data_IF_252139496591
#
_entry.id   IF_252139496591
#
_cell.length_a   1.000
_cell.length_b   1.000
_cell.length_c   1.000
_cell.angle_alpha   90.00
_cell.angle_beta   90.00
_cell.angle_gamma   90.00
#
_symmetry.space_group_name_H-M   'P 1'
#
loop_
_entity.id
_entity.type
_entity.pdbx_description
1 polymer ?
#
# COMPACT_ATOMS: atom_id res chain seq x y z
N UNK A 1 -47.17 71.94 -30.77
CA UNK A 1 -46.64 70.71 -29.94
C UNK A 1 -46.61 69.63 -30.52
N UNK A 2 -45.04 69.51 -30.25
CA UNK A 2 -44.47 68.26 -30.86
C UNK A 2 -43.86 67.21 -29.70
N UNK A 3 -44.83 66.21 -30.01
CA UNK A 3 -44.33 64.74 -29.13
C UNK A 3 -42.94 63.93 -29.82
N UNK A 4 -42.01 64.52 -28.96
CA UNK A 4 -40.82 63.26 -29.35
C UNK A 4 -40.91 62.19 -28.18
N UNK A 5 -40.58 60.49 -29.31
CA UNK A 5 -40.98 59.21 -28.89
C UNK A 5 -39.47 59.02 -28.72
N UNK A 6 -39.08 59.36 -27.80
CA UNK A 6 -37.84 58.17 -27.24
C UNK A 6 -38.37 56.74 -27.29
N UNK A 7 -36.95 55.92 -28.46
CA UNK A 7 -36.95 55.01 -28.68
C UNK A 7 -35.76 54.37 -27.99
N UNK A 8 -36.19 53.75 -26.54
CA UNK A 8 -34.92 52.95 -26.29
C UNK A 8 -34.60 51.51 -26.21
N UNK A 9 -33.46 51.42 -26.56
CA UNK A 9 -32.61 50.52 -27.22
C UNK A 9 -32.17 49.83 -26.05
N UNK A 10 -32.89 48.91 -25.45
CA UNK A 10 -32.23 47.70 -24.94
C UNK A 10 -31.37 46.88 -25.16
N UNK A 11 -30.19 46.43 -25.45
CA UNK A 11 -28.95 46.57 -25.68
C UNK A 11 -29.08 45.24 -24.85
N UNK A 12 -29.85 43.53 -24.92
CA UNK A 12 -29.29 42.97 -24.32
C UNK A 12 -28.21 42.08 -23.88
N UNK A 13 -26.87 42.55 -23.58
CA UNK A 13 -25.89 41.95 -23.77
C UNK A 13 -26.20 40.55 -23.34
N UNK A 14 -26.19 39.47 -24.43
CA UNK A 14 -25.71 37.98 -23.76
C UNK A 14 -24.60 37.76 -23.47
N UNK A 15 -24.29 37.92 -22.26
CA UNK A 15 -22.79 37.15 -21.72
C UNK A 15 -23.35 35.99 -21.40
N UNK A 16 -22.56 35.53 -22.27
CA UNK A 16 -22.83 33.94 -22.22
C UNK A 16 -22.24 33.14 -20.84
N UNK A 17 -23.32 33.05 -20.10
CA UNK A 17 -22.83 32.37 -18.70
C UNK A 17 -21.99 30.84 -19.33
N UNK A 18 -20.73 30.75 -19.07
CA UNK A 18 -20.27 29.63 -19.53
C UNK A 18 -20.97 29.29 -18.06
N UNK A 19 -21.10 28.50 -17.73
CA UNK A 19 -21.79 27.38 -17.07
C UNK A 19 -20.44 26.60 -16.31
N UNK A 20 -19.61 26.82 -15.92
CA UNK A 20 -18.65 26.19 -15.13
C UNK A 20 -18.88 24.54 -15.06
N UNK A 21 -18.63 23.78 -15.97
CA UNK A 21 -19.60 22.40 -15.19
C UNK A 21 -19.11 21.72 -13.56
N UNK A 22 -20.73 21.79 -12.97
CA UNK A 22 -20.48 21.67 -11.78
C UNK A 22 -19.59 20.02 -11.44
N UNK A 23 -18.43 19.88 -10.82
CA UNK A 23 -17.50 19.06 -10.29
C UNK A 23 -17.72 17.68 -10.59
N UNK A 24 -19.18 17.09 -10.24
CA UNK A 24 -20.16 16.01 -10.14
C UNK A 24 -20.34 15.42 -11.74
N UNK A 25 -20.13 16.87 -12.48
CA UNK A 25 -20.44 16.10 -14.01
C UNK A 25 -19.54 15.77 -15.05
N UNK A 26 -18.04 16.75 -14.88
CA UNK A 26 -17.18 16.65 -15.75
C UNK A 26 -17.04 15.21 -15.40
N UNK A 27 -16.43 14.73 -17.07
CA UNK A 27 -16.24 13.45 -17.45
C UNK A 27 -14.74 13.43 -16.84
N UNK A 28 -14.29 12.02 -16.28
CA UNK A 28 -12.63 12.25 -16.07
C UNK A 28 -12.05 10.71 -16.03
N UNK A 29 -11.33 10.97 -16.59
CA UNK A 29 -10.64 9.58 -17.25
C UNK A 29 -9.07 9.48 -16.62
N UNK A 30 -8.92 8.35 -15.70
CA UNK A 30 -7.86 8.12 -14.36
C UNK A 30 -7.19 7.24 -15.44
N UNK A 31 -5.80 7.31 -15.04
CA UNK A 31 -4.35 6.35 -15.85
C UNK A 31 -4.62 5.20 -14.36
N UNK A 32 -4.49 3.90 -13.93
CA UNK A 32 -4.08 3.55 -12.99
C UNK A 32 -2.65 2.73 -13.38
N UNK A 33 -1.59 2.72 -12.94
CA UNK A 33 -0.34 1.75 -13.12
C UNK A 33 0.17 1.17 -12.19
N UNK A 34 0.67 -0.41 -12.10
CA UNK A 34 1.18 -1.17 -10.68
C UNK A 34 1.87 -2.04 -11.10
N UNK A 35 2.64 -2.62 -10.45
CA UNK A 35 3.13 -3.87 -10.78
C UNK A 35 2.15 -4.75 -11.18
N UNK A 36 2.97 -5.96 -11.39
CA UNK A 36 1.96 -7.47 -11.69
C UNK A 36 2.16 -8.02 -10.65
N UNK A 37 1.33 -8.82 -10.82
CA UNK A 37 0.73 -9.82 -9.48
C UNK A 37 2.12 -11.14 -9.77
N UNK A 38 3.46 -10.81 -8.95
CA UNK A 38 4.46 -11.51 -8.64
C UNK A 38 4.53 -12.53 -7.17
N UNK A 39 4.15 -11.93 -6.69
CA UNK A 39 3.54 -12.21 -5.24
C UNK A 39 2.35 -12.00 -4.80
N UNK A 40 1.70 -12.94 -3.42
CA UNK A 40 0.97 -12.86 -2.71
C UNK A 40 0.17 -11.52 -2.56
N UNK A 41 1.16 -11.27 -1.79
CA UNK A 41 0.34 -9.20 -1.55
C UNK A 41 0.10 -8.34 -3.24
N UNK A 42 1.02 -8.51 -3.93
CA UNK A 42 1.06 -8.19 -5.33
C UNK A 42 -0.08 -8.04 -6.20
N UNK A 43 -0.82 -9.58 -5.83
CA UNK A 43 -1.51 -10.09 -6.53
C UNK A 43 -3.00 -9.39 -5.76
N UNK A 44 -2.96 -9.47 -4.05
CA UNK A 44 -4.18 -8.58 -3.98
C UNK A 44 -4.04 -7.49 -4.30
N UNK A 45 -3.27 -6.72 -4.21
CA UNK A 45 -3.79 -5.20 -4.31
C UNK A 45 -3.59 -5.06 -5.81
N UNK A 46 -3.57 -5.82 -7.10
CA UNK A 46 -4.48 -5.62 -8.41
C UNK A 46 -5.77 -6.18 -8.03
N UNK A 47 -5.88 -6.88 -7.39
CA UNK A 47 -7.59 -7.56 -6.83
C UNK A 47 -8.32 -6.36 -6.34
N UNK A 48 -7.57 -5.30 -5.54
CA UNK A 48 -8.31 -4.58 -4.70
C UNK A 48 -8.17 -3.58 -5.95
N UNK A 49 -7.34 -2.79 -6.34
CA UNK A 49 -7.37 -1.86 -7.61
C UNK A 49 -8.64 -2.05 -8.42
N UNK A 50 -8.93 -3.53 -9.28
CA UNK A 50 -10.01 -3.73 -10.05
C UNK A 50 -11.23 -3.51 -9.74
N UNK A 51 -11.08 -4.11 -7.66
CA UNK A 51 -12.84 -3.87 -7.48
C UNK A 51 -13.38 -2.41 -6.97
N UNK A 52 -11.99 -1.43 -6.69
CA UNK A 52 -12.05 -0.25 -6.29
C UNK A 52 -12.66 0.53 -7.83
N UNK A 53 -11.77 0.44 -8.91
CA UNK A 53 -12.53 1.20 -10.10
C UNK A 53 -14.47 0.21 -10.49
N UNK A 54 -14.06 -0.89 -9.95
CA UNK A 54 -15.84 -1.16 -10.66
C UNK A 54 -16.57 -0.69 -9.67
N UNK A 55 -16.49 -0.39 -8.30
CA UNK A 55 -17.38 0.01 -7.02
C UNK A 55 -17.44 1.63 -7.78
N UNK A 56 -16.20 2.77 -7.93
CA UNK A 56 -16.28 3.78 -8.93
C UNK A 56 -17.14 3.87 -9.89
N UNK A 57 -16.68 3.27 -10.65
CA UNK A 57 -18.00 3.13 -11.54
C UNK A 57 -19.14 2.97 -12.19
N UNK A 58 -19.50 2.23 -10.54
CA UNK A 58 -21.10 2.58 -10.35
C UNK A 58 -21.35 3.73 -9.69
N UNK A 59 -20.39 3.64 -8.89
CA UNK A 59 -21.02 5.43 -7.99
C UNK A 59 -21.21 6.91 -9.02
N UNK A 60 -19.86 6.82 -10.00
CA UNK A 60 -19.72 8.00 -10.50
C UNK A 60 -19.44 7.49 -12.10
N UNK A 61 -20.79 7.53 -13.21
CA UNK A 61 -21.01 6.73 -14.15
C UNK A 61 -19.81 8.01 -15.29
N UNK A 62 -19.30 9.12 -14.64
CA UNK A 62 -18.67 10.03 -15.23
C UNK A 62 -16.92 10.02 -15.57
N UNK A 63 -16.28 8.99 -14.28
CA UNK A 63 -14.83 8.24 -14.06
C UNK A 63 -15.14 7.13 -15.21
N UNK A 64 -14.01 7.41 -16.10
CA UNK A 64 -13.56 6.23 -16.38
C UNK A 64 -12.13 6.00 -16.12
N UNK A 65 -11.38 4.33 -15.75
CA UNK A 65 -10.62 3.95 -15.57
C UNK A 65 -9.80 3.28 -16.72
N UNK A 66 -8.52 3.63 -16.89
CA UNK A 66 -7.33 3.04 -17.66
C UNK A 66 -6.61 1.89 -17.25
N UNK A 67 -7.04 0.83 -16.65
CA UNK A 67 -5.75 -0.03 -15.66
C UNK A 67 -4.83 -0.68 -16.41
N UNK A 68 -3.25 -0.41 -15.89
CA UNK A 68 -2.54 -0.93 -16.39
C UNK A 68 -1.29 -1.59 -15.62
N UNK A 69 -0.86 -2.82 -16.30
CA UNK A 69 0.22 -3.63 -15.27
C UNK A 69 1.50 -3.77 -15.91
N UNK A 70 2.47 -3.35 -15.67
CA UNK A 70 3.69 -3.68 -15.72
C UNK A 70 5.00 -4.92 -15.12
N UNK A 71 5.61 -5.56 -15.61
CA UNK A 71 6.13 -6.43 -15.49
C UNK A 71 7.82 -6.17 -14.82
N UNK A 72 8.18 -4.73 -15.59
CA UNK A 72 9.68 -3.76 -15.11
C UNK A 72 9.34 -2.01 -15.46
N UNK A 73 10.09 -1.46 -14.92
CA UNK A 73 9.98 0.04 -14.60
C UNK A 73 10.09 0.35 -16.36
N UNK A 74 10.79 -0.40 -18.04
CA UNK A 74 10.71 0.28 -18.77
C UNK A 74 9.34 0.52 -19.08
N UNK A 75 8.83 -0.83 -19.05
CA UNK A 75 7.41 -1.23 -19.25
C UNK A 75 6.40 -0.11 -18.95
N UNK A 76 6.50 -0.12 -17.25
CA UNK A 76 5.40 1.29 -16.74
C UNK A 76 5.93 2.36 -17.08
N UNK A 77 7.06 2.76 -17.53
CA UNK A 77 7.11 4.08 -17.80
C UNK A 77 6.46 4.30 -18.94
N UNK A 78 6.46 3.63 -20.25
CA UNK A 78 5.76 3.45 -21.35
C UNK A 78 4.31 3.74 -21.29
N UNK A 79 3.87 2.34 -20.16
CA UNK A 79 2.80 2.93 -20.16
C UNK A 79 2.22 4.09 -19.42
N UNK A 80 2.93 4.59 -18.73
CA UNK A 80 2.25 6.05 -17.91
C UNK A 80 2.93 6.86 -18.90
N UNK A 81 3.66 7.23 -20.11
CA UNK A 81 3.55 7.89 -21.72
C UNK A 81 2.53 7.50 -22.43
N UNK A 82 1.80 6.82 -22.66
CA UNK A 82 0.82 6.13 -23.23
C UNK A 82 -0.33 6.59 -22.44
N UNK A 83 -0.77 7.07 -21.22
CA UNK A 83 -1.66 7.20 -20.48
C UNK A 83 -1.70 8.88 -20.42
N UNK A 84 -0.68 9.22 -20.48
CA UNK A 84 -0.91 10.50 -20.46
C UNK A 84 -1.17 11.26 -22.09
N UNK A 85 -0.59 10.35 -23.22
CA UNK A 85 -0.74 10.84 -24.46
C UNK A 85 -2.55 10.69 -24.79
N UNK A 86 -2.94 9.44 -24.06
CA UNK A 86 -4.53 9.56 -24.13
C UNK A 86 -5.37 10.52 -23.01
N UNK A 87 -4.41 11.45 -22.69
CA UNK A 87 -5.18 12.94 -22.06
C UNK A 87 -5.81 12.30 -20.69
N UNK A 88 -5.25 11.78 -19.98
CA UNK A 88 -5.90 11.12 -18.48
C UNK A 88 -5.83 12.64 -17.89
N UNK A 89 -6.96 12.80 -16.71
CA UNK A 89 -7.18 13.49 -15.72
C UNK A 89 -6.28 13.27 -14.59
N UNK A 90 -6.08 12.39 -14.75
CA UNK A 90 -5.53 11.65 -13.05
C UNK A 90 -4.20 10.50 -13.46
N UNK A 91 -3.46 10.21 -12.50
CA UNK A 91 -2.72 9.01 -12.90
C UNK A 91 -2.33 8.12 -11.31
N UNK A 92 -3.10 7.12 -10.58
CA UNK A 92 -2.91 6.48 -9.81
C UNK A 92 -1.11 6.01 -10.24
N UNK A 93 -0.18 6.32 -9.48
CA UNK A 93 1.33 5.21 -9.45
C UNK A 93 1.24 4.41 -8.27
N UNK A 94 1.49 3.29 -8.72
CA UNK A 94 2.41 2.08 -7.16
C UNK A 94 3.42 1.88 -8.64
N UNK A 95 4.15 3.02 -8.02
CA UNK A 95 6.03 2.71 -8.76
C UNK A 95 6.67 1.25 -8.56
N UNK A 96 6.95 0.72 -9.71
CA UNK A 96 7.73 -0.47 -9.63
C UNK A 96 8.92 -0.60 -8.33
N UNK A 97 9.76 0.70 -9.03
CA UNK A 97 11.32 1.31 -8.23
C UNK A 97 10.82 2.31 -8.14
N UNK A 98 11.90 3.49 -7.43
CA UNK A 98 12.30 4.90 -7.70
C UNK A 98 12.58 5.73 -9.08
N UNK A 99 13.23 4.81 -10.21
CA UNK A 99 13.62 5.46 -11.59
C UNK A 99 12.90 5.60 -12.27
N UNK A 100 11.34 5.35 -11.69
CA UNK A 100 9.78 6.00 -12.80
C UNK A 100 9.79 7.05 -12.20
N UNK A 101 10.49 7.73 -11.73
CA UNK A 101 10.39 9.27 -11.02
C UNK A 101 10.75 9.93 -12.15
N UNK A 102 11.11 10.25 -13.79
CA UNK A 102 11.09 11.04 -14.04
C UNK A 102 10.05 11.09 -15.31
N UNK A 103 9.37 10.15 -15.38
CA UNK A 103 8.16 10.41 -16.09
C UNK A 103 6.64 10.43 -15.41
N UNK A 104 6.93 10.17 -14.32
CA UNK A 104 5.71 10.53 -13.11
C UNK A 104 5.98 12.57 -12.79
N UNK A 105 7.43 13.08 -13.12
CA UNK A 105 7.54 14.48 -12.95
C UNK A 105 6.61 15.13 -14.40
N UNK A 106 7.20 14.46 -15.31
CA UNK A 106 6.69 14.91 -16.24
C UNK A 106 5.35 14.85 -16.36
N UNK A 107 4.38 13.89 -16.32
CA UNK A 107 3.35 13.84 -16.32
C UNK A 107 2.47 15.29 -15.49
N UNK A 108 3.33 14.85 -14.06
CA UNK A 108 2.91 16.04 -13.02
C UNK A 108 2.78 17.22 -13.93
N UNK A 109 4.38 17.45 -13.98
CA UNK A 109 4.04 18.97 -14.89
C UNK A 109 3.76 19.52 -16.23
N UNK A 110 2.98 18.57 -16.71
CA UNK A 110 1.40 18.75 -17.85
C UNK A 110 0.02 19.04 -16.81
N UNK A 111 0.27 19.18 -15.25
CA UNK A 111 -0.92 19.39 -14.60
C UNK A 111 -2.20 18.55 -14.52
N UNK A 112 -1.63 17.07 -14.73
CA UNK A 112 -2.07 15.65 -14.62
C UNK A 112 -2.00 15.34 -12.87
N UNK A 113 -3.26 14.98 -12.25
CA UNK A 113 -3.37 15.08 -10.49
C UNK A 113 -2.53 13.67 -10.14
N UNK A 114 -1.42 13.35 -10.11
CA UNK A 114 -1.07 12.21 -9.31
C UNK A 114 -0.75 11.91 -8.00
N UNK A 115 -1.24 10.69 -8.12
CA UNK A 115 -1.32 9.76 -6.59
C UNK A 115 -0.41 9.15 -7.00
N UNK A 116 0.63 8.77 -6.15
CA UNK A 116 1.77 8.07 -5.82
C UNK A 116 1.55 7.15 -4.88
N UNK A 117 1.73 5.95 -4.42
CA UNK A 117 1.59 5.25 -3.58
C UNK A 117 2.61 4.08 -3.00
N UNK A 118 3.14 3.79 -2.27
CA UNK A 118 3.73 2.72 -1.28
C UNK A 118 5.18 3.04 -1.81
N UNK A 119 5.71 2.41 -2.87
CA UNK A 119 7.37 2.45 -2.73
C UNK A 119 7.79 4.05 -3.03
N UNK A 120 7.05 4.60 -3.34
CA UNK A 120 7.18 6.33 -3.29
C UNK A 120 8.13 6.09 -4.90
N UNK A 121 8.59 7.72 -5.03
CA UNK A 121 9.68 8.18 -5.98
C UNK A 121 10.46 9.27 -5.39
N UNK A 122 11.88 9.46 -5.79
CA UNK A 122 12.79 10.51 -5.11
C UNK A 122 12.18 11.92 -5.64
N UNK A 123 11.45 12.20 -6.32
CA UNK A 123 11.26 14.01 -6.02
C UNK A 123 9.11 14.22 -5.64
N UNK A 124 9.04 15.02 -4.74
CA UNK A 124 7.66 15.19 -4.58
C UNK A 124 6.88 15.75 -5.56
N UNK A 125 7.00 15.32 -7.00
CA UNK A 125 5.81 14.93 -8.38
C UNK A 125 4.73 14.01 -8.10
N UNK A 126 3.44 14.69 -7.34
CA UNK A 126 2.38 14.31 -7.11
C UNK A 126 1.70 15.41 -5.89
N UNK A 127 0.21 15.28 -6.43
CA UNK A 127 -0.28 15.43 -5.48
C UNK A 127 -0.85 14.87 -3.79
N UNK A 128 -0.69 13.30 -4.03
CA UNK A 128 -0.66 12.64 -3.05
C UNK A 128 0.50 11.76 -2.63
N UNK A 129 0.69 11.63 -1.93
CA UNK A 129 1.68 10.65 -1.47
C UNK A 129 1.00 9.41 -0.60
N UNK A 130 0.64 8.53 -0.51
CA UNK A 130 0.07 7.13 0.12
C UNK A 130 1.37 6.34 0.36
N UNK A 131 1.17 6.09 2.09
CA UNK A 131 2.03 5.22 2.24
C UNK A 131 1.23 4.40 3.13
N UNK A 132 1.44 3.20 3.86
CA UNK A 132 1.90 2.50 5.44
C UNK A 132 2.79 3.03 6.08
N UNK A 133 2.35 3.05 7.62
CA UNK A 133 3.86 3.39 8.82
C UNK A 133 4.42 2.17 8.81
N UNK A 134 5.47 2.28 7.93
CA UNK A 134 6.77 0.89 8.00
C UNK A 134 7.13 0.99 9.42
N UNK A 135 7.56 2.02 10.19
CA UNK A 135 8.13 1.82 11.32
C UNK A 135 7.34 1.67 12.24
N UNK A 136 5.52 1.76 12.41
CA UNK A 136 4.76 1.20 13.42
C UNK A 136 4.71 -0.03 13.20
N UNK A 137 4.82 -0.44 11.98
CA UNK A 137 4.48 -2.41 11.17
C UNK A 137 5.54 -2.65 12.43
N UNK A 138 6.97 -2.58 12.27
CA UNK A 138 7.98 -3.46 12.51
C UNK A 138 7.85 -3.57 14.02
N UNK A 139 8.07 -1.95 14.67
CA UNK A 139 7.76 -1.80 16.09
C UNK A 139 7.08 -2.29 16.54
N UNK A 140 5.63 -2.29 16.31
CA UNK A 140 4.10 -3.09 17.30
C UNK A 140 4.78 -4.57 17.19
N UNK A 141 5.06 -5.55 15.55
CA UNK A 141 5.28 -6.72 15.67
C UNK A 141 6.62 -7.34 16.36
N UNK A 142 7.47 -6.55 16.71
CA UNK A 142 8.88 -6.86 17.43
C UNK A 142 8.51 -6.81 19.32
N UNK A 143 8.14 -5.33 19.31
CA UNK A 143 7.80 -5.56 20.52
C UNK A 143 6.63 -6.35 21.19
N UNK A 144 5.84 -6.81 20.28
CA UNK A 144 4.86 -8.23 20.76
C UNK A 144 5.12 -9.21 20.84
N UNK A 145 6.19 -9.59 20.16
CA UNK A 145 7.26 -11.14 19.94
C UNK A 145 7.98 -10.89 21.00
N UNK A 146 8.70 -9.42 21.29
CA UNK A 146 9.67 -9.67 22.67
C UNK A 146 8.77 -9.73 24.29
N UNK A 147 7.48 -9.17 24.44
CA UNK A 147 6.51 -9.17 25.22
C UNK A 147 6.39 -10.87 25.47
N UNK A 148 5.62 -11.31 24.24
CA UNK A 148 5.10 -12.51 24.34
C UNK A 148 6.54 -14.26 25.02
N UNK A 149 7.71 -13.60 24.22
CA UNK A 149 8.70 -14.46 25.06
C UNK A 149 9.03 -13.87 26.30
N UNK A 150 8.56 -13.20 26.89
CA UNK A 150 8.97 -12.58 28.65
C UNK A 150 10.43 -11.97 28.22
N UNK A 151 10.65 -11.16 27.40
CA UNK A 151 11.82 -10.37 27.46
C UNK A 151 13.04 -11.24 27.05
N UNK A 152 13.03 -12.50 26.39
CA UNK A 152 13.93 -13.31 26.59
C UNK A 152 13.55 -14.54 25.80
N UNK A 153 15.07 -14.80 24.79
CA UNK A 153 15.02 -15.37 23.72
C UNK A 153 15.72 -15.06 22.55
N UNK A 154 16.34 -16.24 21.58
CA UNK A 154 16.47 -16.14 20.63
C UNK A 154 15.69 -16.08 19.04
N UNK A 155 16.24 -14.74 18.48
CA UNK A 155 14.94 -14.39 17.18
C UNK A 155 15.70 -14.45 15.77
N UNK A 156 15.04 -15.07 15.48
CA UNK A 156 15.51 -14.51 13.63
C UNK A 156 14.85 -13.60 12.79
N UNK A 157 15.27 -13.32 11.85
CA UNK A 157 14.87 -12.57 10.81
C UNK A 157 14.90 -12.73 9.56
N UNK A 158 13.69 -12.94 8.90
CA UNK A 158 13.92 -13.09 7.40
C UNK A 158 13.12 -12.14 6.86
N UNK A 159 14.00 -10.89 6.01
CA UNK A 159 13.83 -9.49 5.24
C UNK A 159 13.23 -9.58 3.67
N UNK A 160 12.51 -8.57 3.46
CA UNK A 160 12.55 -8.57 2.36
C UNK A 160 13.20 -8.14 1.23
N UNK A 161 13.08 -7.69 -0.23
CA UNK A 161 13.90 -7.36 -0.89
C UNK A 161 14.68 -6.01 -0.66
N UNK A 162 15.91 -5.92 -0.50
CA UNK A 162 16.73 -4.69 -0.20
C UNK A 162 16.23 -3.58 -0.46
N UNK A 163 15.69 -2.82 -0.13
CA UNK A 163 14.76 -1.35 0.03
C UNK A 163 14.88 -0.04 1.38
N UNK A 164 14.49 0.65 0.62
CA UNK A 164 13.75 1.69 2.02
C UNK A 164 13.30 0.67 3.12
N UNK A 165 12.20 0.37 2.60
CA UNK A 165 11.17 -0.08 3.00
C UNK A 165 11.60 -1.47 4.06
N UNK A 166 12.44 -2.23 3.32
CA UNK A 166 12.57 -3.43 4.01
C UNK A 166 13.62 -3.23 5.27
N UNK A 167 14.83 -2.13 4.93
CA UNK A 167 15.57 -1.76 5.53
C UNK A 167 15.23 -0.83 7.18
N UNK A 168 14.17 -0.23 6.82
CA UNK A 168 13.37 0.91 7.96
C UNK A 168 12.60 -0.56 8.49
N UNK A 169 11.95 -1.47 8.56
CA UNK A 169 11.09 -2.81 8.81
C UNK A 169 12.72 -3.18 9.49
N UNK A 170 13.22 -3.59 9.50
CA UNK A 170 14.68 -4.30 9.90
C UNK A 170 15.06 -4.07 10.89
N UNK A 171 15.30 -2.03 10.49
CA UNK A 171 15.87 -1.65 11.29
C UNK A 171 15.55 -1.37 12.10
N UNK A 172 14.06 -1.27 12.31
CA UNK A 172 13.00 -0.68 13.40
C UNK A 172 13.05 -2.62 13.93
N UNK A 173 12.88 -3.38 13.80
CA UNK A 173 12.72 -4.61 14.36
C UNK A 173 13.96 -4.94 15.87
N UNK A 174 15.01 -4.16 14.66
CA UNK A 174 16.45 -4.14 15.38
C UNK A 174 16.53 -3.68 16.59
N UNK A 175 16.36 -2.36 16.44
CA UNK A 175 15.83 -1.38 17.50
C UNK A 175 15.20 -1.40 18.60
N UNK A 176 14.19 -2.46 18.56
CA UNK A 176 12.85 -2.28 19.37
C UNK A 176 13.50 -3.91 20.34
N UNK A 177 14.52 -4.56 19.43
CA UNK A 177 14.74 -6.12 19.82
C UNK A 177 15.98 -5.55 21.04
N UNK A 178 16.63 -4.72 20.80
CA UNK A 178 18.29 -3.99 21.27
C UNK A 178 17.87 -3.46 22.71
N UNK A 179 16.24 -3.35 22.93
CA UNK A 179 15.89 -2.59 24.38
C UNK A 179 15.97 -3.62 25.32
N UNK A 180 15.91 -4.76 24.89
CA UNK A 180 15.41 -6.05 26.00
C UNK A 180 16.94 -6.76 26.34
N UNK A 181 17.85 -6.80 26.50
CA UNK A 181 19.22 -8.05 27.12
C UNK A 181 18.96 -8.85 27.22
N UNK A 182 17.37 -9.51 27.36
CA UNK A 182 17.62 -10.56 26.93
C UNK A 182 17.08 -11.23 26.08
N UNK A 183 16.50 -10.85 24.64
CA UNK A 183 16.40 -10.92 23.56
C UNK A 183 17.67 -10.38 22.43
N UNK A 184 17.85 -11.76 21.64
CA UNK A 184 19.13 -12.14 20.77
C UNK A 184 18.69 -11.96 19.35
N UNK A 185 19.06 -11.25 18.42
CA UNK A 185 18.61 -11.24 16.67
C UNK A 185 19.95 -11.94 16.78
N UNK A 186 19.88 -13.16 16.53
CA UNK A 186 20.89 -14.33 15.98
C UNK A 186 21.26 -14.10 14.64
N UNK A 187 20.31 -14.15 13.59
CA UNK A 187 20.91 -13.62 12.16
C UNK A 187 19.34 -12.84 11.68
N UNK A 188 20.00 -12.35 10.06
CA UNK A 188 18.67 -11.92 9.60
C UNK A 188 19.22 -11.93 7.65
N UNK A 189 18.45 -12.35 7.14
CA UNK A 189 18.71 -12.47 6.09
C UNK A 189 17.64 -12.41 4.74
N UNK A 190 18.11 -11.96 3.77
CA UNK A 190 17.14 -11.80 2.91
C UNK A 190 15.50 -12.51 2.45
N UNK A 191 14.91 -13.07 2.40
CA UNK A 191 13.57 -13.66 1.91
C UNK A 191 13.16 -13.38 0.76
N UNK A 192 13.26 -12.15 0.37
CA UNK A 192 12.91 -11.20 -0.67
C UNK A 192 11.32 -11.47 -1.46
N UNK A 193 10.80 -11.25 -0.63
CA UNK A 193 8.86 -11.47 -0.29
C UNK A 193 8.49 -12.03 -0.88
N UNK A 194 9.46 -13.52 -1.04
CA UNK A 194 9.01 -15.09 -1.83
C UNK A 194 9.43 -16.12 -1.38
N UNK A 195 8.14 -16.77 -0.78
CA UNK A 195 7.56 -18.11 -0.52
C UNK A 195 9.26 -19.24 -0.60
N UNK A 196 9.71 -19.42 -1.27
CA UNK A 196 10.35 -20.35 -1.66
C UNK A 196 11.91 -19.84 -1.28
N UNK A 197 12.32 -18.67 -1.13
CA UNK A 197 13.73 -17.83 -0.97
C UNK A 197 13.43 -18.15 0.76
N UNK A 198 12.24 -17.71 1.27
CA UNK A 198 12.04 -17.41 2.90
C UNK A 198 12.04 -19.22 3.17
N UNK A 199 11.87 -19.97 2.51
CA UNK A 199 11.81 -21.44 2.82
C UNK A 199 13.36 -21.84 2.54
N UNK A 200 14.21 -21.75 2.31
CA UNK A 200 15.65 -21.58 2.22
C UNK A 200 16.54 -20.89 2.82
N UNK A 201 15.92 -19.92 3.46
CA UNK A 201 16.73 -18.61 4.22
C UNK A 201 16.48 -19.92 5.71
N UNK A 202 15.20 -19.76 5.98
CA UNK A 202 14.55 -21.36 7.48
C UNK A 202 15.43 -22.15 7.66
N UNK A 203 15.18 -22.60 6.38
CA UNK A 203 16.41 -24.48 6.57
C UNK A 203 17.94 -24.37 6.71
N UNK A 204 18.39 -22.97 6.40
CA UNK A 204 19.56 -22.53 6.66
C UNK A 204 19.80 -22.43 8.44
N UNK A 205 18.75 -21.52 8.89
CA UNK A 205 18.41 -21.13 10.45
C UNK A 205 18.35 -21.93 10.80
N UNK A 206 17.65 -23.30 11.05
CA UNK A 206 17.09 -24.33 11.63
C UNK A 206 18.75 -25.46 11.43
N UNK A 207 19.66 -25.41 10.12
CA UNK A 207 20.85 -25.80 10.30
C UNK A 207 21.68 -25.30 11.19
N UNK A 208 21.85 -24.36 11.31
CA UNK A 208 22.82 -23.16 11.96
C UNK A 208 23.15 -23.01 13.38
N UNK A 209 21.28 -22.98 13.65
CA UNK A 209 20.63 -22.66 15.31
C UNK A 209 20.23 -24.20 15.86
N UNK A 210 20.88 -24.18 17.05
CA UNK A 210 20.40 -25.16 17.82
C UNK A 210 19.01 -24.90 18.61
N UNK A 211 18.63 -23.45 18.95
CA UNK A 211 17.61 -23.16 19.31
C UNK A 211 17.40 -21.74 18.78
N UNK A 212 15.79 -21.85 18.80
CA UNK A 212 15.52 -20.47 17.81
C UNK A 212 14.16 -19.94 18.40
N UNK A 213 13.87 -18.74 19.24
CA UNK A 213 12.27 -18.87 20.28
C UNK A 213 11.28 -18.66 19.03
N UNK A 214 11.50 -17.35 18.43
CA UNK A 214 10.81 -16.88 17.29
C UNK A 214 11.63 -16.46 16.00
N UNK A 215 10.67 -16.57 15.42
CA UNK A 215 10.85 -16.01 13.85
C UNK A 215 9.85 -14.74 13.56
N UNK A 216 10.67 -13.42 13.01
CA UNK A 216 10.15 -12.45 12.38
C UNK A 216 10.08 -12.71 10.71
N UNK A 217 9.52 -12.32 10.00
CA UNK A 217 9.64 -12.35 8.64
C UNK A 217 9.08 -11.28 8.57
N UNK A 218 9.43 -10.45 6.78
CA UNK A 218 8.53 -8.79 7.08
C UNK A 218 7.21 -9.39 6.26
N UNK A 219 6.43 -10.44 5.82
CA UNK A 219 5.80 -10.26 5.10
C UNK A 219 4.82 -11.99 5.70
N UNK A 220 3.87 -11.76 4.86
CA UNK A 220 2.93 -13.60 4.81
C UNK A 220 3.42 -14.60 3.89
N UNK A 221 3.89 -13.99 2.92
CA UNK A 221 4.30 -14.76 1.84
C UNK A 221 5.62 -15.57 2.07
N UNK A 222 6.39 -14.91 3.38
CA UNK A 222 7.53 -15.26 3.11
C UNK A 222 7.28 -16.12 4.77
N UNK A 223 6.64 -16.01 5.19
CA UNK A 223 6.33 -16.59 6.64
C UNK A 223 5.60 -18.03 6.57
N UNK A 224 5.26 -17.94 5.48
CA UNK A 224 4.44 -19.55 4.38
C UNK A 224 6.04 -20.17 4.43
N UNK A 225 6.40 -19.82 3.67
CA UNK A 225 8.10 -20.55 3.25
C UNK A 225 8.32 -20.96 4.83
N UNK A 226 8.83 -19.96 5.75
CA UNK A 226 9.38 -19.97 6.82
C UNK A 226 8.62 -21.15 7.88
N UNK A 227 6.47 -21.24 7.98
CA UNK A 227 6.34 -22.56 8.46
C UNK A 227 6.31 -23.93 7.67
N UNK A 228 6.63 -23.65 6.56
CA UNK A 228 6.80 -24.71 5.88
C UNK A 228 8.32 -25.93 6.73
N UNK A 229 9.09 -24.57 5.80
CA UNK A 229 10.74 -25.33 6.43
C UNK A 229 10.41 -26.07 7.44
N UNK A 230 9.62 -25.10 9.26
CA UNK A 230 9.72 -25.34 10.70
C UNK A 230 9.14 -26.73 10.72
N UNK A 231 7.85 -26.84 9.60
CA UNK A 231 7.17 -28.61 10.01
C UNK A 231 8.20 -29.21 9.40
N UNK A 232 8.38 -29.16 8.24
CA UNK A 232 9.36 -29.94 7.77
C UNK A 232 10.87 -30.83 8.09
N UNK A 233 11.49 -29.48 9.53
CA UNK A 233 12.54 -29.74 10.03
C UNK A 233 12.48 -31.16 11.17
N UNK A 234 11.06 -30.58 11.54
CA UNK A 234 10.30 -31.97 13.07
C UNK A 234 10.86 -30.86 13.91
N UNK A 235 11.41 -29.49 14.70
CA UNK A 235 11.56 -29.68 15.07
C UNK A 235 10.51 -28.89 16.10
N UNK A 236 11.02 -28.67 17.19
CA UNK A 236 9.75 -28.27 18.87
C UNK A 236 10.05 -26.85 19.29
N UNK A 237 11.01 -26.35 19.10
CA UNK A 237 12.08 -25.15 20.16
C UNK A 237 11.27 -23.76 19.73
N UNK A 238 10.52 -23.64 18.48
CA UNK A 238 10.02 -22.16 17.82
C UNK A 238 8.72 -22.07 18.43
N UNK A 239 8.51 -20.68 19.22
CA UNK A 239 7.32 -20.93 19.76
C UNK A 239 5.99 -19.79 19.74
N UNK A 240 6.48 -18.75 18.38
CA UNK A 240 6.52 -17.66 17.95
C UNK A 240 6.65 -17.48 16.43
N UNK A 241 6.09 -17.73 15.29
CA UNK A 241 5.96 -17.09 13.92
C UNK A 241 5.45 -15.77 13.76
N UNK A 242 5.98 -14.69 13.25
CA UNK A 242 4.98 -13.97 12.87
C UNK A 242 5.77 -13.44 11.32
N UNK A 243 4.47 -13.23 10.99
CA UNK A 243 4.46 -12.68 9.57
C UNK A 243 4.07 -10.78 9.35
N UNK A 244 3.26 -10.67 8.57
CA UNK A 244 2.70 -9.29 8.43
C UNK A 244 1.98 -9.06 7.12
N UNK A 245 0.97 -8.19 6.57
CA UNK A 245 0.15 -7.38 5.81
C UNK A 245 -1.20 -7.85 5.89
N UNK A 246 -1.40 -9.03 6.88
CA UNK A 246 -2.96 -9.20 7.23
C UNK A 246 -3.90 -10.20 5.97
N UNK A 247 -2.81 -10.80 5.68
CA UNK A 247 -3.48 -11.78 4.68
C UNK A 247 -4.55 -12.79 5.09
N UNK A 248 -5.24 -12.97 4.05
CA UNK A 248 -5.96 -14.13 4.57
C UNK A 248 -5.84 -15.40 5.07
N UNK A 249 -4.68 -16.29 4.67
CA UNK A 249 -4.18 -17.54 5.28
C UNK A 249 -3.89 -16.80 6.74
N UNK A 250 -3.01 -15.82 7.07
CA UNK A 250 -2.46 -15.57 8.42
C UNK A 250 -3.84 -15.64 9.59
N UNK A 251 -4.37 -14.21 8.65
CA UNK A 251 -5.27 -13.84 9.40
C UNK A 251 -6.39 -15.16 10.26
N UNK A 252 -6.75 -16.17 9.04
CA UNK A 252 -7.69 -17.46 9.63
C UNK A 252 -6.98 -18.30 10.52
N UNK A 253 -5.69 -18.11 10.69
CA UNK A 253 -4.89 -19.25 11.35
C UNK A 253 -4.81 -18.54 12.62
N UNK A 254 -4.76 -16.98 12.98
CA UNK A 254 -5.22 -16.33 13.91
C UNK A 254 -6.43 -16.86 14.92
N UNK A 255 -7.50 -16.53 13.98
CA UNK A 255 -8.88 -16.78 14.78
C UNK A 255 -8.97 -18.21 14.78
N UNK A 256 -8.36 -19.49 14.15
CA UNK A 256 -8.50 -20.94 14.79
C UNK A 256 -7.89 -20.95 15.77
N UNK A 257 -6.69 -20.29 16.24
CA UNK A 257 -5.69 -20.14 17.70
C UNK A 257 -4.97 -21.31 17.05
N UNK A 258 -3.81 -20.85 15.89
CA UNK A 258 -2.59 -21.22 16.13
C UNK A 258 -1.67 -21.08 17.07
N UNK A 259 -0.79 -22.76 16.85
CA UNK A 259 -0.15 -22.77 18.40
C UNK A 259 1.14 -21.66 17.99
N UNK A 260 1.56 -20.91 16.33
CA UNK A 260 2.88 -20.46 16.06
C UNK A 260 2.65 -19.15 15.88
N UNK A 261 1.59 -18.94 14.90
CA UNK A 261 0.84 -17.79 13.93
C UNK A 261 0.25 -17.10 15.15
N UNK A 262 0.62 -16.10 16.11
CA UNK A 262 -0.59 -15.48 17.35
C UNK A 262 -1.08 -14.47 16.90
N UNK A 263 -0.25 -13.72 16.33
CA UNK A 263 -0.82 -12.29 15.43
C UNK A 263 0.02 -11.67 14.27
N UNK A 264 -0.64 -11.00 13.94
CA UNK A 264 -0.02 -10.48 12.94
C UNK A 264 0.27 -8.86 13.00
N UNK A 265 0.54 -8.21 11.17
CA UNK A 265 0.25 -6.45 11.59
C UNK A 265 0.15 -6.35 10.14
N UNK A 266 -1.16 -5.01 10.21
CA UNK A 266 -1.50 -4.71 9.64
C UNK A 266 -0.62 -3.96 8.44
N UNK A 267 -0.73 -4.69 6.73
CA UNK A 267 -0.36 -3.70 5.65
C UNK A 267 -1.07 -4.04 4.69
N UNK A 268 -2.24 -3.66 4.63
CA UNK A 268 -2.97 -4.33 3.66
C UNK A 268 -2.90 -4.17 2.05
N UNK A 269 -2.98 -4.98 1.02
CA UNK A 269 -2.71 -4.90 -0.31
C UNK A 269 -3.94 -3.40 -0.49
N UNK A 270 -4.91 -3.49 0.07
CA UNK A 270 -6.16 -2.60 -0.40
C UNK A 270 -5.97 -0.74 -0.08
N UNK A 271 -4.50 -0.90 0.28
CA UNK A 271 -3.77 0.62 -0.04
C UNK A 271 -3.86 1.02 -1.35
N UNK A 272 -4.31 0.57 -2.32
CA UNK A 272 -4.24 0.64 -3.42
C UNK A 272 -5.70 1.50 -4.16
N UNK A 273 -6.78 0.42 -3.49
CA UNK A 273 -8.36 0.87 -3.45
C UNK A 273 -8.51 2.46 -2.89
N UNK A 274 -7.88 3.06 -1.37
CA UNK A 274 -7.62 4.12 -0.96
C UNK A 274 -6.93 5.10 -1.88
N UNK A 275 -5.91 4.65 -2.88
CA UNK A 275 -4.94 5.88 -4.01
C UNK A 275 -6.27 5.66 -4.99
N UNK A 276 -7.07 4.94 -5.84
CA UNK A 276 -8.09 5.14 -6.86
C UNK A 276 -8.84 5.76 -5.92
N UNK A 277 -9.52 6.02 -4.66
CA UNK A 277 -10.07 6.83 -4.20
C UNK A 277 -9.63 7.91 -4.10
N UNK A 278 -8.97 8.42 -3.81
CA UNK A 278 -7.82 9.98 -3.74
C UNK A 278 -7.99 10.34 -4.47
N UNK A 279 -8.05 9.82 -5.61
CA UNK A 279 -7.80 10.47 -7.19
C UNK A 279 -9.24 11.04 -7.70
N UNK A 280 -10.12 10.23 -7.33
CA UNK A 280 -11.58 10.49 -7.69
C UNK A 280 -11.50 12.14 -6.64
N UNK A 281 -11.50 11.63 -5.68
CA UNK A 281 -11.68 12.31 -4.56
C UNK A 281 -10.94 13.96 -5.13
N UNK A 282 -9.73 14.32 -5.37
CA UNK A 282 -9.17 14.96 -5.58
C UNK A 282 -9.41 15.90 -6.56
N UNK A 283 -9.49 15.38 -7.88
CA UNK A 283 -10.06 15.39 -9.52
C UNK A 283 -11.79 15.74 -9.17
N UNK A 284 -12.38 15.70 -8.02
CA UNK A 284 -13.91 16.42 -7.86
C UNK A 284 -13.57 17.35 -7.25
N UNK A 285 -12.50 18.13 -6.82
CA UNK A 285 -12.28 19.02 -6.16
C UNK A 285 -12.58 19.55 -4.78
N UNK A 286 -13.16 18.12 -3.79
CA UNK A 286 -13.80 17.97 -2.88
C UNK A 286 -12.47 18.82 -2.10
N UNK A 287 -12.67 19.70 -1.39
CA UNK A 287 -12.25 20.80 0.17
C UNK A 287 -12.38 20.90 0.96
N UNK A 288 -12.00 21.11 1.92
CA UNK A 288 -12.62 20.98 3.24
C UNK A 288 -13.18 22.37 3.41
N UNK A 289 -13.99 22.94 3.46
CA UNK A 289 -14.57 24.31 3.53
C UNK A 289 -14.87 24.78 4.94
N UNK A 290 -14.17 25.87 5.12
CA UNK A 290 -13.94 26.26 6.64
C UNK A 290 -12.66 26.57 7.14
N UNK A 291 -11.51 25.64 6.66
CA UNK A 291 -10.30 25.54 6.91
C UNK A 291 -9.42 26.10 6.12
N UNK A 292 -8.29 26.63 6.74
CA UNK A 292 -6.89 27.15 5.94
C UNK A 292 -6.62 26.11 4.61
N UNK A 293 -6.53 24.95 4.92
CA UNK A 293 -6.20 23.58 3.87
C UNK A 293 -7.23 23.53 3.18
N UNK A 294 -7.04 23.70 1.96
CA UNK A 294 -8.66 23.46 0.84
C UNK A 294 -7.82 22.50 0.13
N UNK A 295 -6.87 21.96 0.17
CA UNK A 295 -6.76 20.56 -0.64
C UNK A 295 -6.36 19.28 0.36
N UNK A 296 -6.20 18.26 -0.32
CA UNK A 296 -5.38 16.70 0.23
C UNK A 296 -4.74 16.74 1.20
N UNK A 297 -3.93 16.60 1.92
CA UNK A 297 -2.81 16.60 2.43
C UNK A 297 -2.35 15.67 1.35
N UNK A 298 -0.42 16.39 1.00
CA UNK A 298 0.09 15.92 0.38
C UNK A 298 0.81 14.24 0.67
N UNK A 299 0.87 14.14 1.70
CA UNK A 299 1.18 13.05 2.57
C UNK A 299 0.06 12.00 3.52
N UNK A 300 -0.17 10.85 3.26
CA UNK A 300 -1.10 9.99 3.81
C UNK A 300 -0.14 9.06 4.42
N UNK A 301 -0.23 8.96 5.64
CA UNK A 301 0.44 7.29 6.06
C UNK A 301 -0.58 7.08 6.99
N UNK A 302 -0.79 5.99 6.52
CA UNK A 302 -1.99 5.09 7.13
C UNK A 302 -1.31 4.23 8.02
N UNK A 303 -2.28 3.91 9.40
CA UNK A 303 -1.34 3.36 10.62
C UNK A 303 -1.69 1.74 10.60
N UNK A 304 -0.71 1.17 11.09
CA UNK A 304 -0.48 -0.37 11.34
C UNK A 304 -1.00 -0.44 12.46
N UNK A 305 -1.86 -1.44 12.44
CA UNK A 305 -2.24 -2.27 13.74
C UNK A 305 -1.93 -3.66 13.73
N UNK A 306 -1.83 -3.97 15.27
CA UNK A 306 -1.53 -5.65 15.73
C UNK A 306 -2.48 -6.15 15.55
N UNK A 307 -2.75 -7.39 15.03
CA UNK A 307 -3.77 -8.03 14.91
C UNK A 307 -4.01 -9.17 15.81
N UNK A 308 -4.32 -9.88 16.63
CA UNK A 308 -4.46 -10.55 17.33
C UNK A 308 -5.62 -11.44 17.10
N UNK A 309 -5.81 -12.48 18.51
CA UNK A 309 -7.33 -13.56 18.18
C UNK A 309 -8.36 -12.55 18.63
N UNK A 310 -8.64 -11.67 19.35
CA UNK A 310 -9.27 -10.68 19.40
C UNK A 310 -9.91 -9.71 18.48
N UNK A 311 -8.80 -9.36 17.58
CA UNK A 311 -9.17 -8.28 16.67
C UNK A 311 -9.43 -9.27 15.44
N UNK A 312 -9.13 -10.07 15.06
CA UNK A 312 -8.46 -10.70 13.72
C UNK A 312 -9.53 -10.73 12.83
N UNK A 313 -10.72 -11.28 13.54
CA UNK A 313 -12.66 -10.99 12.82
C UNK A 313 -12.66 -10.12 11.55
N UNK A 314 -12.03 -8.74 12.18
CA UNK A 314 -12.41 -7.43 11.53
C UNK A 314 -11.58 -6.91 10.35
N UNK A 315 -10.28 -8.23 10.63
CA UNK A 315 -9.17 -7.86 9.56
C UNK A 315 -9.45 -9.44 8.39
N UNK A 316 -10.56 -10.13 8.57
CA UNK A 316 -11.11 -11.71 7.59
C UNK A 316 -11.66 -11.14 6.36
N UNK A 317 -11.61 -10.62 5.24
CA UNK A 317 -12.15 -10.87 4.29
C UNK A 317 -12.02 -11.65 3.56
N UNK A 318 -12.85 -13.05 3.38
CA UNK A 318 -13.52 -13.81 2.41
C UNK A 318 -13.05 -13.77 1.16
N UNK A 319 -13.32 -13.11 0.58
CA UNK A 319 -13.62 -13.04 -0.69
C UNK A 319 -12.05 -12.08 -1.38
N UNK A 320 -11.72 -11.86 -0.34
CA UNK A 320 -9.71 -11.69 -1.05
C UNK A 320 -8.95 -12.58 -1.61
N UNK A 321 -8.32 -12.24 -2.46
CA UNK A 321 -7.01 -13.22 -2.63
C UNK A 321 -6.03 -13.34 -2.17
N UNK A 322 -5.94 -12.28 -1.18
CA UNK A 322 -5.18 -11.89 -0.46
C UNK A 322 -4.91 -12.16 1.41
#
# INVERSE_FOLDING_TARGET
MKKILAILLVLVSACGLAFAQSPATKKLTIGVTMPTADHGWTGGANWWAKKAIADWQKKDPNVKFLFRTASDVTKQAADIEDLVTQGVNGLVVFPIDSSITPVVEKAYNKGIYVVVLDRGITKPAYDVYLSNDDEAYARQAMEWICKSLGYKGNIVLIEGIPSVISDLRTKTAKDVAAKYPGIKVLDSQPGMWNKEKALAVMENYLQKYTSIDAVYTADDDMLEGALQAYKESGRKDIKIMFGGAASKAMVKRIMDGDALVKADATYPPDVVATAVSLSVIGLRGRVFEGFYQKKLPIRIILNSELITRENAKNYYFPDSVF
#
